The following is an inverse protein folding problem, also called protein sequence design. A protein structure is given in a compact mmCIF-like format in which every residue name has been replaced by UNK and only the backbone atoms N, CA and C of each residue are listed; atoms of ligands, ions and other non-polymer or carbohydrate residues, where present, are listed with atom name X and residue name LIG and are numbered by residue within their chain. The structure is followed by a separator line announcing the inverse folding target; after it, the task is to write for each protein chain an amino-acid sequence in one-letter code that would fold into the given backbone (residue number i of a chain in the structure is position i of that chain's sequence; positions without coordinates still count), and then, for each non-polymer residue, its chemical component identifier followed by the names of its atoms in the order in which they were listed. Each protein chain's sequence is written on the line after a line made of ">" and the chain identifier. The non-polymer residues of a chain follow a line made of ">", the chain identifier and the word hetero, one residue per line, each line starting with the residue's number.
data_IF_326885773917
#
_entry.id   IF_326885773917
#
_cell.length_a   1.000
_cell.length_b   1.000
_cell.length_c   1.000
_cell.angle_alpha   90.00
_cell.angle_beta   90.00
_cell.angle_gamma   90.00
#
_symmetry.space_group_name_H-M   'P 1'
#
loop_
_entity.id
_entity.type
_entity.pdbx_description
1 polymer ?
#
# COMPACT_ATOMS: atom_id res chain seq x y z
N UNK A 1 7.94 -1.14 -32.29
CA UNK A 1 7.11 -1.97 -31.58
C UNK A 1 8.37 -2.38 -30.10
N UNK A 2 7.76 -1.67 -29.03
CA UNK A 2 8.76 -1.14 -27.51
C UNK A 2 7.65 -1.94 -26.33
N UNK A 3 7.86 -3.25 -26.30
CA UNK A 3 7.12 -3.55 -25.18
C UNK A 3 7.55 -2.96 -24.05
N UNK A 4 7.07 -1.72 -23.54
CA UNK A 4 7.03 -0.98 -22.21
C UNK A 4 6.02 -2.16 -21.59
N UNK A 5 6.27 -3.34 -20.70
CA UNK A 5 5.32 -3.73 -19.87
C UNK A 5 4.60 -2.85 -19.01
N UNK A 6 3.68 -2.41 -19.02
CA UNK A 6 2.71 -1.92 -17.54
C UNK A 6 2.95 -2.59 -16.56
N UNK A 7 3.73 -2.28 -15.42
CA UNK A 7 4.31 -3.00 -14.18
C UNK A 7 2.65 -2.74 -13.49
N UNK A 8 1.89 -4.05 -13.79
CA UNK A 8 0.34 -3.92 -13.24
C UNK A 8 0.59 -4.02 -11.70
N UNK A 9 -0.65 -3.28 -11.25
CA UNK A 9 -0.42 -3.20 -9.40
C UNK A 9 -0.48 -4.70 -8.97
N UNK A 10 -0.16 -5.12 -7.35
CA UNK A 10 -0.09 -6.52 -7.26
C UNK A 10 -0.74 -6.50 -5.36
N UNK A 11 -1.73 -7.43 -5.36
CA UNK A 11 -1.83 -7.25 -3.86
C UNK A 11 -2.46 -8.87 -3.92
N UNK A 12 -1.84 -9.20 -3.02
CA UNK A 12 -1.92 -10.57 -2.18
C UNK A 12 -2.61 -10.68 -1.18
N UNK A 13 -2.95 -11.67 -0.75
CA UNK A 13 -3.54 -12.03 1.13
C UNK A 13 -4.00 -13.11 1.19
N UNK A 14 -2.87 -13.52 2.36
CA UNK A 14 -2.97 -14.79 3.01
C UNK A 14 -2.97 -15.26 4.30
N UNK A 15 -3.54 -16.56 4.84
CA UNK A 15 -3.29 -16.38 6.20
C UNK A 15 -1.56 -16.79 7.09
N UNK A 16 -1.27 -16.14 7.87
CA UNK A 16 -0.10 -15.87 8.08
C UNK A 16 0.22 -16.80 9.14
N UNK A 17 1.18 -16.91 9.59
CA UNK A 17 1.64 -18.20 10.98
C UNK A 17 1.19 -17.04 12.44
N UNK A 18 0.65 -17.97 13.11
CA UNK A 18 0.06 -17.44 14.47
C UNK A 18 1.62 -16.73 15.54
N UNK A 19 2.48 -16.45 14.46
CA UNK A 19 4.32 -15.90 15.35
C UNK A 19 4.04 -14.41 15.28
N UNK A 20 3.31 -14.26 13.97
CA UNK A 20 2.93 -12.89 13.65
C UNK A 20 2.72 -11.88 14.98
N UNK A 21 1.64 -12.68 15.21
CA UNK A 21 0.74 -11.93 15.94
C UNK A 21 1.07 -11.36 17.84
N UNK A 22 1.11 -10.16 18.13
CA UNK A 22 2.08 -9.24 19.34
C UNK A 22 1.58 -10.12 20.02
N UNK A 23 1.88 -10.08 21.44
CA UNK A 23 1.95 -10.29 22.63
C UNK A 23 0.48 -9.07 23.51
N UNK A 24 0.63 -7.75 22.62
CA UNK A 24 -0.37 -6.93 23.34
C UNK A 24 -1.36 -7.18 22.27
N UNK A 25 -2.50 -7.41 22.54
CA UNK A 25 -3.64 -8.26 21.91
C UNK A 25 -4.79 -7.21 22.69
N UNK A 26 -5.83 -7.25 22.01
CA UNK A 26 -7.02 -5.84 22.29
C UNK A 26 -7.80 -6.93 23.74
N UNK A 27 -7.92 -6.18 24.37
CA UNK A 27 -8.93 -7.10 25.32
C UNK A 27 -10.24 -7.26 24.77
N UNK A 28 -10.77 -7.87 24.05
CA UNK A 28 -12.13 -8.39 23.59
C UNK A 28 -12.52 -9.55 23.63
N UNK A 29 -13.58 -10.08 24.02
CA UNK A 29 -14.26 -11.56 23.63
C UNK A 29 -14.46 -11.60 22.45
N UNK A 30 -14.53 -10.64 20.90
CA UNK A 30 -14.75 -11.02 19.77
C UNK A 30 -13.56 -11.90 19.17
N UNK A 31 -13.99 -12.36 18.27
CA UNK A 31 -12.98 -13.01 17.19
C UNK A 31 -12.22 -11.90 16.83
N UNK A 32 -11.29 -11.95 16.23
CA UNK A 32 -10.46 -10.89 15.36
C UNK A 32 -9.67 -11.29 14.32
N UNK A 33 -9.63 -10.59 13.48
CA UNK A 33 -8.02 -11.08 12.30
C UNK A 33 -7.49 -9.78 13.08
N UNK A 34 -6.28 -10.34 12.93
CA UNK A 34 -4.61 -9.39 12.84
C UNK A 34 -3.84 -9.52 11.27
N UNK A 35 -4.17 -7.89 11.12
CA UNK A 35 -4.07 -8.03 9.66
C UNK A 35 -2.65 -7.17 9.64
N UNK A 36 -1.43 -7.77 9.18
CA UNK A 36 -0.07 -6.82 8.31
C UNK A 36 -0.22 -6.38 6.92
N UNK A 37 -0.36 -5.15 6.95
CA UNK A 37 -0.80 -4.94 5.36
C UNK A 37 0.73 -4.26 4.80
N UNK A 38 1.82 -4.81 4.39
CA UNK A 38 3.09 -3.89 3.82
C UNK A 38 2.78 -3.88 2.08
N UNK A 39 2.86 -2.79 2.07
CA UNK A 39 2.95 -2.03 0.76
C UNK A 39 4.34 -1.56 0.25
N UNK A 40 4.86 -1.68 -1.19
CA UNK A 40 5.59 -0.84 -1.66
C UNK A 40 5.31 -0.33 -2.84
N UNK A 41 5.47 1.21 -2.88
CA UNK A 41 5.13 2.55 -4.04
C UNK A 41 6.39 1.78 -4.41
N UNK A 42 6.44 2.17 -6.21
CA UNK A 42 7.44 2.18 -7.31
C UNK A 42 7.07 3.21 -7.78
N UNK A 43 7.82 4.66 -7.98
CA UNK A 43 7.73 5.61 -8.27
C UNK A 43 8.92 5.59 -10.17
N UNK A 44 8.28 5.68 -11.42
CA UNK A 44 9.21 5.85 -12.44
C UNK A 44 9.61 7.04 -12.20
N UNK A 45 11.16 7.15 -12.59
CA UNK A 45 12.05 8.44 -13.13
C UNK A 45 11.62 8.96 -14.13
N UNK A 46 10.93 10.04 -14.53
CA UNK A 46 10.75 10.27 -15.84
C UNK A 46 12.50 11.03 -16.15
N UNK A 47 12.94 10.57 -16.50
CA UNK A 47 14.12 11.12 -17.26
C UNK A 47 13.49 12.42 -17.83
N UNK A 48 14.05 14.23 -17.22
CA UNK A 48 13.88 15.21 -17.63
C UNK A 48 14.38 15.71 -19.23
N UNK A 49 13.08 16.05 -20.04
CA UNK A 49 13.32 16.29 -21.55
C UNK A 49 13.56 17.20 -21.04
N UNK A 50 14.72 18.01 -20.46
CA UNK A 50 15.55 18.90 -20.82
C UNK A 50 16.34 18.92 -22.21
N UNK A 51 15.14 19.70 -23.14
CA UNK A 51 15.78 20.08 -24.57
C UNK A 51 17.59 21.08 -24.18
N UNK A 52 18.19 20.24 -24.09
CA UNK A 52 19.78 20.99 -24.18
C UNK A 52 20.66 20.09 -24.76
N UNK A 53 21.00 20.23 -25.81
CA UNK A 53 22.27 19.48 -26.72
C UNK A 53 24.04 19.45 -25.88
N UNK A 54 24.21 18.34 -25.13
CA UNK A 54 25.66 18.16 -24.66
C UNK A 54 25.78 16.19 -24.71
N UNK A 55 26.58 16.65 -25.47
CA UNK A 55 27.44 15.16 -25.61
C UNK A 55 26.92 13.46 -25.08
N UNK A 56 27.30 12.80 -26.50
CA UNK A 56 27.56 11.63 -26.76
C UNK A 56 28.34 10.85 -25.82
N UNK A 57 27.95 10.74 -24.48
CA UNK A 57 28.46 9.66 -24.15
C UNK A 57 27.92 8.99 -22.36
N UNK A 58 26.77 9.51 -22.13
CA UNK A 58 26.21 9.00 -20.94
C UNK A 58 24.91 7.67 -20.87
N UNK A 59 24.50 7.22 -21.91
CA UNK A 59 23.99 6.19 -22.57
C UNK A 59 23.79 4.73 -20.98
N UNK A 60 24.35 5.35 -19.93
CA UNK A 60 24.39 4.17 -18.81
C UNK A 60 23.33 4.71 -17.67
N UNK A 61 22.33 4.25 -17.33
CA UNK A 61 21.88 3.55 -16.04
C UNK A 61 21.63 4.43 -15.02
N UNK A 62 20.64 5.60 -15.12
CA UNK A 62 19.61 6.14 -14.16
C UNK A 62 18.54 5.25 -13.85
N UNK A 63 17.71 4.25 -14.21
CA UNK A 63 16.52 3.36 -13.96
C UNK A 63 16.35 3.64 -12.59
N UNK A 64 16.05 4.83 -12.04
CA UNK A 64 16.15 5.10 -10.57
C UNK A 64 14.73 4.59 -10.17
N UNK A 65 14.72 3.61 -9.70
CA UNK A 65 13.08 3.17 -9.21
C UNK A 65 13.63 3.55 -7.17
N UNK A 66 12.29 5.13 -7.12
CA UNK A 66 12.52 4.57 -5.51
C UNK A 66 11.36 3.83 -5.19
N UNK A 67 11.93 2.91 -4.39
CA UNK A 67 10.91 2.24 -3.55
C UNK A 67 10.52 2.80 -2.33
N UNK A 68 9.67 2.82 -1.79
CA UNK A 68 9.04 3.65 -0.80
C UNK A 68 8.66 1.91 0.32
N UNK A 69 9.11 1.32 1.25
CA UNK A 69 8.10 0.20 1.87
C UNK A 69 7.44 1.13 3.53
N UNK A 70 6.00 0.65 3.46
CA UNK A 70 5.29 0.88 4.55
C UNK A 70 4.60 0.00 4.97
N UNK A 71 4.64 -0.12 6.32
CA UNK A 71 4.17 -1.24 7.05
C UNK A 71 2.94 -1.14 8.28
N UNK A 72 2.21 -1.48 7.88
CA UNK A 72 0.74 -1.22 9.23
C UNK A 72 0.11 -2.16 9.89
N UNK A 73 -0.14 -2.41 10.96
CA UNK A 73 -1.20 -3.53 11.50
C UNK A 73 -2.37 -3.10 11.88
N UNK A 74 -3.23 -3.76 11.92
CA UNK A 74 -4.44 -4.02 12.89
C UNK A 74 -5.04 -4.67 13.03
N UNK A 75 -5.98 -4.18 13.92
CA UNK A 75 -6.55 -5.24 14.81
C UNK A 75 -8.42 -5.03 14.59
N UNK A 76 -8.89 -5.83 13.55
CA UNK A 76 -10.26 -5.94 13.05
C UNK A 76 -11.00 -7.35 13.30
N UNK A 77 -12.10 -6.46 14.03
CA UNK A 77 -13.10 -7.52 14.23
C UNK A 77 -13.52 -8.40 12.94
N UNK A 78 -14.07 -10.23 13.06
CA UNK A 78 -13.74 -10.87 12.12
C UNK A 78 -15.16 -10.30 11.50
N UNK A 79 -16.84 -9.69 12.27
CA UNK A 79 -17.75 -8.96 11.30
C UNK A 79 -17.32 -8.23 10.32
N UNK A 80 -16.37 -7.47 10.62
CA UNK A 80 -16.04 -6.23 9.67
C UNK A 80 -15.14 -6.20 8.63
N UNK A 81 -14.73 -7.67 8.45
CA UNK A 81 -13.96 -8.10 7.04
C UNK A 81 -14.52 -9.35 6.71
N UNK A 82 -15.57 -10.21 7.62
CA UNK A 82 -16.35 -11.05 6.43
C UNK A 82 -17.96 -10.75 5.94
N UNK A 83 -18.28 -9.31 6.64
CA UNK A 83 -19.94 -8.89 6.34
C UNK A 83 -19.68 -8.32 4.79
N UNK A 84 -20.62 -7.48 4.72
CA UNK A 84 -20.99 -6.70 3.88
C UNK A 84 -20.54 -5.60 4.07
N UNK A 85 -19.83 -5.13 5.24
CA UNK A 85 -19.21 -3.69 5.35
C UNK A 85 -17.77 -3.90 4.93
N UNK A 86 -17.12 -5.27 4.80
CA UNK A 86 -15.98 -5.56 4.28
C UNK A 86 -15.54 -4.41 3.28
N UNK A 87 -16.31 -3.93 2.73
CA UNK A 87 -15.25 -3.21 1.66
C UNK A 87 -15.10 -1.85 1.90
N UNK A 88 -15.73 -1.37 2.98
CA UNK A 88 -15.35 0.05 3.73
C UNK A 88 -14.00 0.11 4.57
N UNK A 89 -14.37 -0.83 5.30
CA UNK A 89 -13.50 -1.47 6.05
C UNK A 89 -11.63 -1.54 5.60
N UNK A 90 -12.21 -2.24 4.58
CA UNK A 90 -10.37 -2.94 3.80
C UNK A 90 -10.17 -1.46 2.95
N UNK A 91 -11.12 -0.51 2.72
CA UNK A 91 -10.68 0.45 1.91
C UNK A 91 -10.23 1.76 3.05
N UNK A 92 -10.42 1.53 3.91
CA UNK A 92 -10.45 2.40 4.73
C UNK A 92 -8.86 2.24 5.78
N UNK A 93 -8.20 0.27 5.57
CA UNK A 93 -7.24 -0.07 5.74
C UNK A 93 -6.01 0.77 4.58
N UNK A 94 -6.34 0.42 3.24
CA UNK A 94 -6.12 0.61 2.64
C UNK A 94 -5.88 2.05 2.38
N UNK A 95 -6.42 2.94 2.39
CA UNK A 95 -6.12 4.22 2.63
C UNK A 95 -5.00 4.87 3.65
N UNK A 96 -5.22 4.16 4.73
CA UNK A 96 -4.13 4.48 5.79
C UNK A 96 -2.82 4.27 5.52
N UNK A 97 -2.51 3.10 4.63
CA UNK A 97 -1.60 2.53 3.97
C UNK A 97 -1.18 3.35 2.85
N UNK A 98 -1.63 4.36 2.61
CA UNK A 98 -1.32 5.00 1.19
C UNK A 98 -1.65 4.78 0.04
N UNK A 99 -2.87 3.40 -0.52
CA UNK A 99 -2.77 3.17 -1.63
C UNK A 99 -4.35 3.98 -2.10
N UNK A 100 -3.95 4.42 -3.60
CA UNK A 100 -4.76 5.47 -3.43
C UNK A 100 -6.07 4.74 -4.31
N UNK A 101 -7.45 5.29 -3.79
CA UNK A 101 -8.79 4.81 -4.06
C UNK A 101 -9.20 4.33 -5.54
N UNK A 102 -8.76 4.65 -6.47
CA UNK A 102 -8.55 4.38 -8.11
C UNK A 102 -8.17 2.83 -7.61
N UNK A 103 -6.67 2.79 -7.07
CA UNK A 103 -6.44 1.16 -7.24
C UNK A 103 -6.86 0.10 -6.60
N UNK A 104 -7.49 0.71 -5.36
CA UNK A 104 -8.09 -0.47 -4.29
C UNK A 104 -9.59 -1.29 -5.02
N UNK A 105 -10.22 -1.80 -5.55
CA UNK A 105 -11.11 -2.17 -5.92
C UNK A 105 -10.70 -3.80 -5.71
N UNK A 106 -9.82 -4.50 -6.83
CA UNK A 106 -8.98 -5.52 -6.81
C UNK A 106 -8.55 -5.40 -5.19
N UNK A 107 -8.04 -4.83 -4.97
CA UNK A 107 -7.16 -5.39 -3.63
C UNK A 107 -8.61 -5.58 -2.59
N UNK A 108 -9.38 -5.02 -2.31
CA UNK A 108 -10.37 -4.82 -1.69
C UNK A 108 -11.08 -6.38 -1.72
N UNK A 109 -11.13 -6.59 -3.01
CA UNK A 109 -11.98 -7.89 -3.40
C UNK A 109 -10.72 -9.33 -3.20
N UNK A 110 -9.44 -9.13 -3.10
CA UNK A 110 -8.46 -10.22 -2.55
C UNK A 110 -8.50 -10.64 -1.03
N UNK A 111 -8.33 -8.90 -0.68
CA UNK A 111 -8.33 -9.54 1.04
C UNK A 111 -9.76 -9.64 1.56
N UNK A 112 -11.33 -9.20 0.63
CA UNK A 112 -12.28 -10.00 1.22
C UNK A 112 -12.38 -11.43 1.53
N UNK A 113 -11.83 -11.79 0.15
CA UNK A 113 -11.86 -13.01 -0.25
C UNK A 113 -10.96 -14.14 0.85
N UNK A 114 -9.57 -13.43 1.42
CA UNK A 114 -8.82 -14.09 2.18
C UNK A 114 -9.75 -14.35 3.60
N UNK A 115 -10.05 -12.89 3.56
CA UNK A 115 -11.05 -13.01 5.41
C UNK A 115 -12.10 -14.13 5.24
N UNK A 116 -12.94 -14.28 4.36
CA UNK A 116 -14.08 -15.18 4.11
C UNK A 116 -13.34 -16.58 4.13
N UNK A 117 -12.39 -16.97 3.18
CA UNK A 117 -11.81 -18.46 3.44
C UNK A 117 -11.07 -19.13 4.21
N UNK A 118 -10.37 -17.95 4.92
CA UNK A 118 -10.06 -18.01 6.43
C UNK A 118 -10.79 -18.36 7.63
N UNK A 119 -12.05 -17.39 7.90
CA UNK A 119 -13.45 -17.23 8.62
C UNK A 119 -13.97 -18.69 8.76
N UNK A 120 -14.10 -19.23 7.38
CA UNK A 120 -14.61 -20.61 7.02
C UNK A 120 -14.15 -21.76 7.50
N UNK A 121 -12.28 -21.40 7.33
CA UNK A 121 -11.71 -22.98 7.01
C UNK A 121 -11.64 -23.69 8.59
N UNK A 122 -11.64 -24.95 8.44
CA UNK A 122 -12.13 -25.94 9.79
C UNK A 122 -10.93 -25.60 11.23
N UNK A 123 -9.76 -25.90 9.99
CA UNK A 123 -8.61 -25.14 11.28
C UNK A 123 -9.07 -24.08 12.10
N UNK A 124 -9.77 -23.06 11.30
CA UNK A 124 -9.49 -22.16 12.21
C UNK A 124 -10.38 -21.75 13.14
N UNK A 125 -11.49 -22.67 13.21
CA UNK A 125 -12.22 -23.03 14.06
C UNK A 125 -12.00 -22.49 15.68
N UNK A 126 -12.75 -22.09 16.71
CA UNK A 126 -12.03 -21.83 17.62
C UNK A 126 -11.31 -21.09 18.12
N UNK A 127 -10.73 -20.64 16.92
CA UNK A 127 -9.39 -19.07 17.17
C UNK A 127 -10.37 -18.28 16.98
N UNK A 128 -9.50 -17.42 18.48
CA UNK A 128 -9.60 -16.19 18.55
C UNK A 128 -9.53 -15.20 17.64
N UNK A 129 -8.00 -15.25 17.53
CA UNK A 129 -7.68 -14.23 16.63
C UNK A 129 -6.79 -14.93 14.83
N UNK A 130 -6.90 -14.79 13.78
CA UNK A 130 -6.98 -14.92 12.72
C UNK A 130 -5.58 -13.87 11.84
N UNK A 131 -4.43 -14.36 11.70
CA UNK A 131 -3.31 -13.65 11.62
C UNK A 131 -3.51 -13.91 9.92
N UNK A 132 -3.81 -12.87 9.65
CA UNK A 132 -3.52 -12.16 7.81
C UNK A 132 -2.38 -11.19 7.41
N UNK A 133 -1.79 -11.73 6.28
CA UNK A 133 -0.67 -10.72 5.46
C UNK A 133 -1.51 -10.51 4.04
N UNK A 134 -1.19 -9.13 4.35
CA UNK A 134 -1.54 -8.68 2.85
C UNK A 134 0.11 -7.75 2.24
N UNK A 135 0.11 -8.14 1.04
CA UNK A 135 1.22 -7.81 -0.14
C UNK A 135 0.43 -6.80 -0.86
N UNK A 136 1.44 -5.93 -0.95
CA UNK A 136 0.87 -4.92 -2.33
C UNK A 136 2.05 -4.16 -3.18
N UNK A 137 1.99 -3.93 -4.06
CA UNK A 137 2.54 -3.28 -4.86
C UNK A 137 1.73 -2.26 -5.87
N UNK A 138 2.40 -1.03 -5.81
CA UNK A 138 1.72 -0.02 -6.59
C UNK A 138 2.60 1.00 -7.24
N UNK A 139 2.22 0.62 -8.50
CA UNK A 139 3.29 1.76 -9.56
C UNK A 139 2.58 2.68 -9.52
N UNK A 140 3.17 4.18 -9.26
CA UNK A 140 2.81 5.66 -9.19
C UNK A 140 2.97 6.36 -10.17
N UNK A 141 1.64 6.28 -11.09
CA UNK A 141 2.49 7.54 -12.48
C UNK A 141 2.33 8.92 -11.93
N UNK A 142 3.44 9.50 -12.49
CA UNK A 142 3.90 10.97 -11.70
C UNK A 142 3.04 11.75 -13.01
N UNK A 143 2.30 10.95 -13.84
CA UNK A 143 1.93 11.91 -14.84
C UNK A 143 0.48 12.77 -14.92
N UNK A 144 -0.06 13.03 -13.24
CA UNK A 144 -0.90 13.74 -13.00
C UNK A 144 -0.65 14.58 -11.82
N UNK A 145 0.29 14.80 -11.60
CA UNK A 145 0.56 16.33 -10.48
C UNK A 145 0.31 17.36 -11.43
N UNK A 146 -0.40 17.87 -12.11
CA UNK A 146 -0.53 19.05 -12.51
C UNK A 146 -1.19 20.03 -11.85
N UNK A 147 0.07 20.70 -11.51
CA UNK A 147 -0.33 22.03 -10.70
C UNK A 147 -1.73 22.45 -9.50
N UNK A 148 -1.50 21.97 -8.40
CA UNK A 148 -1.82 22.90 -7.40
C UNK A 148 -1.37 22.30 -5.83
N UNK A 149 -0.17 23.33 -6.15
CA UNK A 149 0.10 23.28 -4.13
C UNK A 149 1.39 24.22 -4.50
N UNK A 150 0.77 25.65 -4.99
CA UNK A 150 1.52 26.80 -4.84
C UNK A 150 1.95 26.92 -2.86
N UNK A 151 2.11 26.32 -2.38
CA UNK A 151 2.06 26.15 -1.07
C UNK A 151 3.88 25.64 -0.58
N UNK A 152 4.14 24.65 -1.16
CA UNK A 152 5.67 24.26 -0.68
C UNK A 152 6.47 25.25 -1.23
N UNK A 153 6.55 26.27 -1.21
CA UNK A 153 7.25 27.32 -1.55
C UNK A 153 7.62 28.27 -0.49
N UNK A 154 6.55 28.32 0.79
CA UNK A 154 6.69 29.10 1.91
C UNK A 154 7.86 28.45 3.15
N UNK A 155 7.89 27.67 3.47
CA UNK A 155 9.11 27.09 4.29
C UNK A 155 10.05 27.12 3.67
N UNK A 156 10.75 27.37 2.88
CA UNK A 156 11.87 28.13 2.56
C UNK A 156 12.44 29.42 2.29
N UNK A 157 11.44 30.02 2.72
CA UNK A 157 12.07 31.51 2.74
C UNK A 157 12.47 32.65 4.04
N UNK A 158 11.99 31.57 4.84
CA UNK A 158 12.09 32.06 6.25
C UNK A 158 13.48 31.91 6.98
N UNK A 159 14.79 31.56 6.37
CA UNK A 159 15.88 31.61 6.90
C UNK A 159 17.12 32.18 6.69
N UNK A 160 16.51 32.94 5.51
CA UNK A 160 17.56 34.24 5.11
C UNK A 160 17.20 35.14 5.20
N UNK A 161 17.50 36.10 6.91
CA UNK A 161 16.93 37.96 7.00
C UNK A 161 17.20 37.61 8.31
N UNK A 162 18.37 37.54 9.27
CA UNK A 162 18.75 38.48 10.26
C UNK A 162 20.48 38.60 10.03
N UNK A 163 20.57 39.95 9.20
CA UNK A 163 21.40 41.15 9.45
C UNK A 163 21.28 41.57 10.84
#
# INVERSE_FOLDING_TARGET
>A
MSYTTPIDDYCDAWQADYTIIPNTQPNTSRKQFYTKVQVEFTYPVLAHEEDEEYEEDSLLLNNGVEGINHVMEFWIPENELVSNSSQSTISSMLSQVGVPLERQPFMIHRISDCAQKMASAVHNLGRKVLPMMVDISVVVDNGQYEEDDAEIRVLRQSMEGVE
#
